data_IF_603139597324
#
_entry.id   IF_603139597324
#
_cell.length_a   1.000
_cell.length_b   1.000
_cell.length_c   1.000
_cell.angle_alpha   90.00
_cell.angle_beta   90.00
_cell.angle_gamma   90.00
#
_symmetry.space_group_name_H-M   'P 1'
#
loop_
_entity.id
_entity.type
_entity.pdbx_description
1 polymer ?
#
# COMPACT_ATOMS: atom_id res chain seq x y z
N UNK A 1 -10.32 32.37 -2.01
CA UNK A 1 -9.00 32.09 -2.88
C UNK A 1 -7.86 32.16 -2.15
N UNK A 2 -7.04 31.75 -2.39
CA UNK A 2 -5.60 31.18 -1.70
C UNK A 2 -4.89 32.55 -1.81
N UNK A 3 -4.30 32.75 -0.82
CA UNK A 3 -3.07 34.05 -0.31
C UNK A 3 -2.05 33.59 -1.04
N UNK A 4 -1.94 32.53 -0.49
CA UNK A 4 -0.34 31.71 -0.41
C UNK A 4 -0.04 31.93 -1.58
N UNK A 5 1.11 32.17 -2.60
CA UNK A 5 1.79 32.38 -3.65
C UNK A 5 3.14 31.63 -3.51
N UNK A 6 3.38 30.12 -3.66
CA UNK A 6 4.31 29.39 -3.18
C UNK A 6 5.10 29.29 -4.66
N UNK A 7 6.47 29.09 -4.79
CA UNK A 7 7.15 28.65 -5.95
C UNK A 7 6.93 27.43 -6.65
N UNK A 8 7.01 27.54 -7.54
CA UNK A 8 6.90 25.87 -8.14
C UNK A 8 7.85 24.94 -8.07
N UNK A 9 9.09 25.28 -7.12
CA UNK A 9 10.31 24.66 -6.96
C UNK A 9 9.58 24.01 -5.24
N UNK A 10 9.23 25.22 -4.24
CA UNK A 10 8.74 25.01 -3.51
C UNK A 10 7.37 23.78 -3.24
N UNK A 11 6.54 24.21 -4.11
CA UNK A 11 5.32 23.25 -4.32
C UNK A 11 5.96 21.81 -4.55
N UNK A 12 6.80 21.54 -5.54
CA UNK A 12 7.62 20.43 -5.98
C UNK A 12 8.60 19.64 -4.79
N UNK A 13 9.39 20.66 -3.54
CA UNK A 13 9.59 19.84 -2.84
C UNK A 13 8.60 19.88 -1.32
N UNK A 14 7.50 20.33 -1.30
CA UNK A 14 6.10 20.03 -0.23
C UNK A 14 6.12 18.63 -0.83
N UNK A 15 5.65 18.73 -2.16
CA UNK A 15 4.95 17.55 -2.54
C UNK A 15 6.11 16.08 -2.41
N UNK A 16 7.13 16.35 -2.58
CA UNK A 16 8.11 15.46 -2.69
C UNK A 16 8.63 14.75 -0.86
N UNK A 17 8.07 15.60 0.04
CA UNK A 17 8.17 14.98 1.43
C UNK A 17 6.49 14.58 1.76
N UNK A 18 5.61 14.38 0.80
CA UNK A 18 4.31 14.18 1.24
C UNK A 18 3.49 15.39 1.74
N UNK A 19 3.41 16.42 1.62
CA UNK A 19 2.14 17.50 1.57
C UNK A 19 2.44 17.81 0.15
N UNK A 20 0.78 17.88 0.14
CA UNK A 20 -0.36 18.38 -0.84
C UNK A 20 -1.20 19.08 -0.52
N UNK A 21 -1.20 20.37 -1.16
CA UNK A 21 -1.72 21.53 -1.24
C UNK A 21 -3.43 21.45 -1.39
N UNK A 22 -4.27 21.61 -0.41
CA UNK A 22 -5.39 21.57 -0.81
C UNK A 22 -5.92 22.81 -1.80
N UNK A 23 -6.96 21.91 -2.80
CA UNK A 23 -7.53 23.18 -3.44
C UNK A 23 -8.47 24.36 -2.97
N UNK A 24 -7.84 25.69 -3.74
CA UNK A 24 -8.76 26.54 -3.32
C UNK A 24 -8.56 26.46 -1.96
N UNK A 25 -7.11 26.35 -1.41
CA UNK A 25 -6.69 26.63 0.28
C UNK A 25 -5.48 27.22 0.43
N UNK A 26 -4.82 27.58 1.11
CA UNK A 26 -3.42 27.81 1.67
C UNK A 26 -3.11 26.37 2.81
N UNK A 27 -4.11 25.76 2.93
CA UNK A 27 -3.71 24.10 3.48
C UNK A 27 -3.22 23.32 2.65
N UNK A 28 -2.86 22.48 3.22
CA UNK A 28 -2.49 21.29 3.03
C UNK A 28 -2.68 20.36 3.59
N UNK A 29 -2.72 18.99 2.78
CA UNK A 29 -2.69 17.16 3.62
C UNK A 29 -1.73 17.07 3.80
N UNK A 30 -1.41 16.10 4.67
CA UNK A 30 0.20 15.42 4.77
C UNK A 30 -0.22 14.19 4.65
N UNK A 31 0.86 13.20 4.03
CA UNK A 31 0.55 11.84 4.03
C UNK A 31 0.98 10.65 5.03
N UNK A 32 1.00 10.32 5.54
CA UNK A 32 1.82 10.04 6.48
C UNK A 32 1.52 8.06 6.61
N UNK A 33 2.73 7.53 6.27
CA UNK A 33 3.16 6.54 6.02
C UNK A 33 2.28 5.14 7.27
N UNK A 34 1.97 4.16 6.32
CA UNK A 34 1.61 2.69 6.93
C UNK A 34 2.28 1.53 5.99
N UNK A 35 3.15 0.76 7.20
CA UNK A 35 3.88 -0.35 6.89
C UNK A 35 2.87 -1.27 6.66
N UNK A 36 2.36 -1.82 5.13
CA UNK A 36 1.15 -2.61 5.12
C UNK A 36 -0.12 -2.44 6.00
N UNK A 37 -0.21 -1.09 5.41
CA UNK A 37 -1.51 -0.82 6.23
C UNK A 37 -1.79 -1.11 7.89
N UNK A 38 -0.92 -1.83 8.36
CA UNK A 38 -0.43 -1.81 10.05
C UNK A 38 -0.09 -0.29 10.65
N UNK A 39 -0.99 -0.44 11.83
CA UNK A 39 -0.46 0.82 12.61
C UNK A 39 -0.80 0.20 13.86
N UNK A 40 0.23 0.59 14.88
CA UNK A 40 -0.15 0.40 16.37
C UNK A 40 -1.42 1.45 16.77
N UNK A 41 -1.91 0.77 17.70
CA UNK A 41 -3.03 1.92 18.77
C UNK A 41 -2.56 2.96 19.23
N UNK A 42 -0.89 2.71 19.09
CA UNK A 42 -0.64 4.67 19.81
C UNK A 42 -0.53 5.34 18.62
N UNK A 43 0.11 4.85 17.42
CA UNK A 43 -0.20 5.28 16.09
C UNK A 43 -0.95 6.17 16.22
N UNK A 44 -2.22 5.10 16.02
CA UNK A 44 -3.05 5.81 15.80
C UNK A 44 -3.82 6.89 16.45
N UNK A 45 -4.11 7.05 17.59
CA UNK A 45 -4.10 8.01 18.58
C UNK A 45 -3.24 8.99 17.79
N UNK A 46 -1.96 9.07 18.11
CA UNK A 46 -1.29 9.90 17.39
C UNK A 46 -1.29 10.98 16.10
N UNK A 47 -2.23 9.67 15.06
CA UNK A 47 -2.75 10.28 13.73
C UNK A 47 -3.90 11.40 14.44
N UNK A 48 -4.81 11.01 15.50
CA UNK A 48 -5.73 11.59 15.60
C UNK A 48 -5.66 12.67 16.11
N UNK A 49 -4.57 12.96 17.32
CA UNK A 49 -4.41 13.84 18.08
C UNK A 49 -3.24 15.07 16.58
N UNK A 50 -2.46 14.54 15.87
CA UNK A 50 -1.92 15.33 14.90
C UNK A 50 -3.13 16.07 14.07
N UNK A 51 -4.49 15.63 13.39
CA UNK A 51 -5.27 16.22 12.92
C UNK A 51 -5.77 17.06 13.76
N UNK A 52 -6.41 16.97 15.07
CA UNK A 52 -7.18 17.88 15.79
C UNK A 52 -6.25 18.80 16.25
N UNK A 53 -4.50 18.73 16.36
CA UNK A 53 -3.60 19.61 16.65
C UNK A 53 -3.05 20.75 15.62
N UNK A 54 -3.27 20.20 14.34
CA UNK A 54 -2.52 21.05 13.24
C UNK A 54 -3.13 20.81 12.35
N UNK A 55 -4.50 19.99 11.89
CA UNK A 55 -5.75 20.14 11.00
C UNK A 55 -6.66 20.40 10.78
N UNK A 56 -7.85 20.24 10.58
CA UNK A 56 -9.34 20.13 10.63
C UNK A 56 -9.87 18.87 11.16
N UNK A 57 -9.15 18.21 12.17
CA UNK A 57 -9.58 16.92 12.59
C UNK A 57 -10.00 15.77 11.95
N UNK A 58 -9.95 15.80 10.37
CA UNK A 58 -10.06 14.79 9.44
C UNK A 58 -8.79 13.54 9.15
N UNK A 59 -8.97 12.53 9.39
CA UNK A 59 -8.50 11.53 8.82
C UNK A 59 -9.09 11.04 7.41
N UNK A 60 -7.95 10.85 6.38
CA UNK A 60 -8.30 10.31 5.59
C UNK A 60 -7.70 9.05 4.78
N UNK A 61 -8.44 7.48 4.79
CA UNK A 61 -7.80 6.96 4.14
C UNK A 61 -7.53 6.54 2.51
N UNK A 62 -6.15 6.42 2.33
CA UNK A 62 -5.97 6.66 0.73
C UNK A 62 -6.39 4.86 0.68
N UNK A 63 -6.26 4.60 -0.86
CA UNK A 63 -6.11 3.15 -1.55
C UNK A 63 -4.92 2.71 -1.44
N UNK A 64 -3.89 3.63 -1.24
CA UNK A 64 -2.27 2.80 -0.42
C UNK A 64 -2.21 2.54 0.71
N UNK A 65 -3.36 2.69 1.18
CA UNK A 65 -3.15 2.67 3.31
C UNK A 65 -2.22 3.67 3.74
N UNK A 66 -2.16 4.73 3.11
CA UNK A 66 -1.58 5.23 3.83
C UNK A 66 -2.82 6.55 4.69
N UNK A 67 -1.91 6.70 5.39
CA UNK A 67 -3.73 8.23 5.95
C UNK A 67 -3.29 9.26 5.57
N UNK A 68 -4.06 10.60 5.83
CA UNK A 68 -3.71 12.14 5.40
C UNK A 68 -4.63 12.44 6.34
N UNK A 69 -3.58 13.46 7.21
CA UNK A 69 -4.23 14.55 8.06
C UNK A 69 -4.26 15.56 7.12
N UNK A 70 -5.65 16.41 6.95
CA UNK A 70 -6.29 17.72 6.01
C UNK A 70 -6.18 18.82 6.69
N UNK A 71 -5.98 19.66 5.92
CA UNK A 71 -6.49 21.30 6.64
C UNK A 71 -4.92 21.59 7.37
N UNK A 72 -3.55 21.29 7.11
CA UNK A 72 -2.89 21.62 7.81
C UNK A 72 -2.28 22.74 7.35
N UNK A 73 -2.04 24.36 8.23
CA UNK A 73 -1.83 25.44 7.57
C UNK A 73 -0.30 25.44 7.13
N UNK A 74 0.27 25.86 5.87
CA UNK A 74 1.93 25.87 5.57
C UNK A 74 2.49 26.18 6.70
N UNK A 75 2.65 26.94 7.49
CA UNK A 75 3.53 27.25 8.68
C UNK A 75 3.53 26.54 9.37
N UNK A 76 2.90 25.63 9.53
CA UNK A 76 2.63 24.46 10.65
C UNK A 76 3.09 23.19 10.18
N UNK A 77 3.48 22.46 9.29
CA UNK A 77 4.05 21.94 8.08
C UNK A 77 5.22 21.24 8.93
N UNK A 78 5.88 22.09 9.58
CA UNK A 78 7.29 21.36 10.08
C UNK A 78 7.32 21.02 11.57
N UNK A 79 6.51 21.56 12.26
CA UNK A 79 6.30 21.34 13.45
C UNK A 79 4.76 19.80 13.19
N UNK A 80 4.20 19.84 12.51
CA UNK A 80 3.38 18.78 12.02
C UNK A 80 4.43 17.49 12.02
N UNK A 81 5.27 17.49 10.73
CA UNK A 81 6.27 16.61 10.26
C UNK A 81 6.78 15.91 11.67
N UNK A 82 7.76 16.65 12.59
CA UNK A 82 8.31 16.60 13.83
C UNK A 82 7.36 16.06 15.02
N UNK A 83 6.39 16.34 14.81
CA UNK A 83 4.87 15.55 15.77
C UNK A 83 5.03 13.98 15.04
N UNK A 84 4.97 13.89 13.93
CA UNK A 84 4.66 11.97 13.72
C UNK A 84 5.89 11.70 13.71
N UNK A 85 7.04 11.83 13.40
CA UNK A 85 8.37 11.39 13.61
C UNK A 85 8.34 11.12 15.30
N UNK A 86 7.97 12.11 15.30
CA UNK A 86 8.49 11.79 16.78
C UNK A 86 7.32 10.37 17.56
N UNK A 87 6.00 9.76 16.98
CA UNK A 87 5.14 9.09 17.38
C UNK A 87 6.01 8.27 16.41
N UNK A 88 6.98 8.15 15.94
CA UNK A 88 7.24 6.52 15.13
C UNK A 88 7.08 6.63 13.97
N UNK A 89 6.47 7.60 13.28
CA UNK A 89 6.06 7.46 11.51
C UNK A 89 6.72 8.26 10.83
N UNK A 90 6.32 8.57 9.96
CA UNK A 90 6.49 8.78 8.76
C UNK A 90 5.92 9.60 7.89
N UNK A 91 6.38 10.48 7.00
CA UNK A 91 5.24 11.16 6.20
C UNK A 91 6.14 10.92 4.48
N UNK A 92 5.11 11.14 3.62
CA UNK A 92 5.59 10.49 2.12
C UNK A 92 5.08 9.67 0.79
N UNK A 93 5.81 9.08 0.57
CA UNK A 93 4.62 8.38 -0.73
C UNK A 93 4.10 8.77 -1.83
N UNK A 94 4.59 10.36 -2.01
CA UNK A 94 4.22 10.98 -3.10
C UNK A 94 5.35 11.26 -4.05
N UNK A 95 5.14 11.75 -5.12
CA UNK A 95 6.22 11.66 -6.63
C UNK A 95 6.31 11.22 -7.39
N UNK A 96 7.43 11.48 -8.09
CA UNK A 96 8.01 10.33 -9.21
C UNK A 96 9.25 9.23 -8.26
N UNK A 97 8.41 8.52 -7.61
CA UNK A 97 10.00 7.77 -6.48
C UNK A 97 8.91 6.12 -6.96
N UNK A 98 9.49 5.58 -6.14
CA UNK A 98 8.19 3.95 -5.60
C UNK A 98 7.60 4.62 -4.92
N UNK A 99 6.44 4.00 -4.76
CA UNK A 99 5.45 4.18 -3.98
C UNK A 99 5.52 3.30 -2.85
N UNK A 100 4.93 3.52 -1.52
CA UNK A 100 4.52 2.95 -0.74
C UNK A 100 3.72 1.52 -0.79
N UNK A 101 4.78 0.31 -0.69
CA UNK A 101 3.84 -0.70 -0.67
C UNK A 101 2.75 -1.21 -0.40
N UNK A 102 1.72 -1.55 -0.88
CA UNK A 102 0.29 -2.07 -0.58
C UNK A 102 0.29 -3.40 -0.12
N UNK A 103 -0.34 -4.00 0.87
CA UNK A 103 -0.65 -5.65 0.95
C UNK A 103 -2.00 -5.73 1.77
N UNK A 104 -2.07 -6.88 1.43
CA UNK A 104 -3.67 -7.62 1.46
C UNK A 104 -3.15 -7.61 3.66
N UNK A 105 -4.20 -8.46 3.99
CA UNK A 105 -3.95 -8.80 5.49
C UNK A 105 -3.41 -10.54 5.43
N UNK A 106 -3.24 -11.40 4.26
CA UNK A 106 -3.17 -12.29 3.87
C UNK A 106 -2.66 -12.69 4.85
N UNK A 107 -1.22 -12.98 5.24
CA UNK A 107 -0.49 -13.48 6.56
C UNK A 107 -1.70 -13.99 7.68
N UNK A 108 -2.89 -13.01 7.64
CA UNK A 108 -3.62 -13.20 8.95
C UNK A 108 -5.40 -14.10 8.23
N UNK A 109 -4.81 -13.87 7.16
CA UNK A 109 -6.39 -14.34 6.62
C UNK A 109 -6.54 -16.27 6.56
N UNK A 110 -7.78 -16.35 6.40
CA UNK A 110 -7.79 -18.25 6.06
C UNK A 110 -7.74 -18.41 4.66
N UNK A 111 -7.82 -17.46 3.66
CA UNK A 111 -7.42 -17.98 2.79
C UNK A 111 -5.98 -17.14 1.89
N UNK A 112 -5.39 -16.97 2.94
CA UNK A 112 -3.84 -16.58 2.53
C UNK A 112 -3.15 -17.56 1.89
N UNK A 113 -2.42 -17.60 1.12
CA UNK A 113 -1.34 -18.49 0.90
C UNK A 113 0.08 -18.14 0.62
N UNK A 114 0.65 -17.13 0.96
CA UNK A 114 1.74 -16.68 0.93
C UNK A 114 1.91 -16.05 2.41
N UNK A 115 3.05 -15.51 3.16
CA UNK A 115 3.34 -14.42 4.30
C UNK A 115 2.98 -12.99 3.74
N UNK A 116 1.89 -12.21 3.27
CA UNK A 116 1.61 -10.89 2.62
C UNK A 116 2.40 -9.72 3.26
N UNK A 117 2.57 -9.90 4.71
CA UNK A 117 3.06 -8.74 5.49
C UNK A 117 4.46 -8.47 5.34
N UNK A 118 5.20 -10.35 5.79
CA UNK A 118 6.49 -10.24 5.65
C UNK A 118 7.26 -9.82 4.19
N UNK A 119 6.96 -10.21 2.83
CA UNK A 119 7.28 -10.02 1.48
C UNK A 119 6.65 -8.56 1.72
N UNK A 120 5.67 -7.91 2.18
CA UNK A 120 5.62 -6.70 1.55
C UNK A 120 6.27 -5.50 2.50
N UNK A 121 6.57 -5.77 3.85
CA UNK A 121 7.41 -5.20 4.28
C UNK A 121 8.75 -5.30 4.05
N UNK A 122 9.59 -6.49 3.60
CA UNK A 122 10.94 -6.67 3.00
C UNK A 122 10.78 -5.64 1.42
N UNK A 123 9.91 -6.18 0.64
CA UNK A 123 9.81 -4.62 -0.03
C UNK A 123 10.23 -3.33 -0.33
N UNK A 124 9.01 -3.14 1.05
CA UNK A 124 9.20 -2.12 1.79
C UNK A 124 10.46 -1.10 1.65
N UNK A 125 11.13 -2.00 2.76
CA UNK A 125 12.35 -1.49 3.11
C UNK A 125 13.40 -1.63 2.21
N UNK A 126 13.23 -2.44 0.86
CA UNK A 126 14.70 -2.63 -0.06
C UNK A 126 14.40 -1.34 -0.99
N UNK A 127 12.91 -1.27 -1.57
CA UNK A 127 12.91 -0.78 -2.88
C UNK A 127 12.04 0.65 -2.14
N UNK A 128 11.26 1.13 -1.26
CA UNK A 128 10.70 2.52 -1.04
C UNK A 128 11.70 2.87 -0.01
N UNK A 129 11.76 2.78 1.48
CA UNK A 129 13.36 3.25 1.73
C UNK A 129 14.61 3.33 1.05
N UNK A 130 15.13 2.07 0.78
CA UNK A 130 16.55 1.78 -0.04
C UNK A 130 16.62 2.48 -1.40
N UNK A 131 15.21 2.61 -1.68
CA UNK A 131 15.84 3.67 -2.99
C UNK A 131 14.80 4.87 -3.03
N UNK A 132 14.86 5.63 -1.71
CA UNK A 132 13.83 6.88 -1.50
C UNK A 132 14.58 8.20 -2.25
N UNK A 133 15.95 8.22 -2.79
CA UNK A 133 16.62 9.14 -3.81
C UNK A 133 16.52 9.41 -4.65
N UNK A 134 15.96 8.32 -5.24
CA UNK A 134 16.08 8.13 -6.48
C UNK A 134 14.91 8.10 -7.54
N UNK A 135 15.07 9.50 -8.23
CA UNK A 135 14.05 9.83 -8.90
C UNK A 135 13.62 9.39 -10.41
N UNK A 136 12.30 8.44 -10.12
CA UNK A 136 12.27 7.35 -11.28
C UNK A 136 11.42 8.74 -12.77
N UNK A 137 11.23 8.03 -13.82
CA UNK A 137 10.48 8.79 -14.85
C UNK A 137 9.19 8.83 -14.69
N UNK A 138 8.57 7.89 -14.28
CA UNK A 138 6.93 8.13 -13.26
C UNK A 138 7.02 7.20 -11.97
N UNK A 139 6.31 7.74 -11.13
CA UNK A 139 5.60 6.69 -10.30
C UNK A 139 5.88 5.14 -11.02
N UNK A 140 6.42 4.02 -9.51
CA UNK A 140 6.16 3.00 -9.57
C UNK A 140 5.19 2.27 -8.62
N UNK A 141 4.53 1.74 -8.69
CA UNK A 141 3.82 0.88 -7.69
C UNK A 141 3.94 -0.43 -7.46
N UNK A 142 4.29 -1.04 -6.29
CA UNK A 142 4.06 -2.64 -6.09
C UNK A 142 2.61 -2.73 -4.89
N UNK A 143 1.87 -3.91 -5.49
CA UNK A 143 1.33 -4.64 -4.09
C UNK A 143 1.18 -6.33 -3.85
N UNK A 144 0.98 -6.62 -2.99
CA UNK A 144 1.57 -8.22 -2.62
C UNK A 144 -0.11 -8.85 -2.11
N UNK A 145 -0.57 -9.63 -3.07
CA UNK A 145 -1.83 -9.80 -2.39
C UNK A 145 -1.43 -12.01 -1.98
N UNK A 146 -2.21 -11.95 -1.25
CA UNK A 146 -2.23 -12.96 -0.42
C UNK A 146 -2.69 -14.65 -1.23
N UNK A 147 -3.37 -14.28 -2.16
CA UNK A 147 -4.12 -15.58 -2.58
C UNK A 147 -5.01 -14.10 -3.88
N UNK A 148 -5.64 -15.84 -4.79
CA UNK A 148 -6.18 -15.22 -6.14
C UNK A 148 -7.72 -14.16 -6.05
N UNK A 149 -8.37 -14.09 -4.36
CA UNK A 149 -9.11 -13.55 -4.19
C UNK A 149 -8.78 -12.01 -4.77
N UNK A 150 -7.37 -11.53 -4.75
CA UNK A 150 -7.04 -9.94 -5.32
C UNK A 150 -7.78 -8.51 -4.57
N UNK A 151 -7.70 -8.95 -3.20
CA UNK A 151 -8.25 -7.51 -2.50
C UNK A 151 -7.98 -6.74 -2.57
N UNK A 152 -6.24 -6.77 -2.68
CA UNK A 152 -5.73 -4.85 -3.13
C UNK A 152 -5.45 -4.69 -4.52
N UNK A 153 -5.53 -5.97 -5.31
CA UNK A 153 -5.75 -5.81 -6.90
C UNK A 153 -4.11 -5.05 -7.41
N UNK A 154 -3.63 -6.49 -6.97
CA UNK A 154 -2.18 -6.35 -7.58
C UNK A 154 -1.90 -6.18 -9.01
N UNK A 155 -2.96 -7.09 -9.85
CA UNK A 155 -2.64 -6.85 -11.56
C UNK A 155 -2.89 -5.54 -12.12
N UNK A 156 -3.62 -4.62 -11.12
CA UNK A 156 -3.28 -3.19 -11.28
C UNK A 156 -2.15 -2.27 -11.06
N UNK A 157 -1.16 -2.61 -10.27
CA UNK A 157 0.18 -2.23 -9.88
C UNK A 157 1.05 -2.61 -11.06
N UNK A 158 2.06 -1.55 -10.84
CA UNK A 158 3.58 -1.68 -12.13
C UNK A 158 3.90 -3.03 -11.53
N UNK A 159 4.02 -3.46 -10.13
CA UNK A 159 4.94 -4.53 -9.86
C UNK A 159 3.48 -5.26 -8.89
N UNK A 160 3.45 -6.17 -9.50
CA UNK A 160 2.25 -7.33 -8.52
C UNK A 160 2.40 -8.77 -8.25
N UNK A 161 2.53 -9.32 -7.23
CA UNK A 161 2.41 -10.54 -6.51
C UNK A 161 1.02 -11.14 -6.17
N UNK A 162 0.96 -12.05 -6.22
CA UNK A 162 -0.34 -12.83 -6.36
C UNK A 162 0.28 -14.41 -5.24
N UNK A 163 -0.42 -14.66 -4.46
CA UNK A 163 -0.34 -15.86 -3.76
C UNK A 163 -1.25 -17.05 -4.43
N UNK A 164 -0.17 -17.83 -4.74
CA UNK A 164 -1.13 -19.51 -5.80
C UNK A 164 -1.04 -20.46 -5.32
N UNK A 165 -1.82 -21.55 -5.16
CA UNK A 165 -1.03 -23.46 -4.81
C UNK A 165 -0.55 -23.60 -6.43
N UNK A 166 0.22 -23.97 -6.39
CA UNK A 166 0.32 -25.01 -7.51
C UNK A 166 0.38 -26.53 -7.06
N UNK A 167 -1.07 -26.85 -8.38
CA UNK A 167 -1.12 -28.26 -8.21
C UNK A 167 -0.27 -29.46 -8.37
N UNK A 168 -0.38 -30.21 -7.10
CA UNK A 168 0.82 -31.72 -7.37
C UNK A 168 0.04 -32.90 -7.45
N UNK A 169 0.05 -33.50 -8.75
CA UNK A 169 -0.53 -34.82 -9.41
C UNK A 169 0.21 -35.88 -8.48
N UNK A 170 0.00 -36.72 -7.87
CA UNK A 170 0.45 -37.79 -7.13
C UNK A 170 -0.45 -39.11 -7.75
N UNK A 171 0.13 -39.74 -9.30
CA UNK A 171 -0.17 -40.82 -10.12
C UNK A 171 -0.36 -42.05 -9.19
N UNK A 172 0.27 -42.40 -7.58
CA UNK A 172 0.11 -43.41 -7.05
C UNK A 172 -0.83 -43.35 -6.27
N UNK A 173 -1.51 -42.27 -6.14
CA UNK A 173 -2.65 -42.00 -5.36
C UNK A 173 -4.03 -41.97 -5.98
N UNK A 174 -3.90 -42.11 -7.53
CA UNK A 174 -5.26 -42.15 -8.93
C UNK A 174 -5.58 -43.19 -8.57
N UNK A 175 -6.96 -43.32 -8.24
CA UNK A 175 -7.89 -44.31 -8.14
C UNK A 175 -8.52 -45.01 -9.35
N UNK A 176 -8.04 -44.05 -10.69
CA UNK A 176 -8.94 -44.11 -11.52
C UNK A 176 -9.98 -44.16 -11.98
N UNK A 177 -10.90 -42.98 -11.24
CA UNK A 177 -12.26 -43.28 -11.60
C UNK A 177 -12.39 -43.01 -12.64
N UNK A 178 -13.84 -43.31 -13.05
CA UNK A 178 -14.50 -43.44 -14.33
C UNK A 178 -14.81 -41.90 -15.00
N UNK A 179 -15.08 -41.30 -13.43
CA UNK A 179 -15.43 -39.87 -14.14
C UNK A 179 -14.17 -38.99 -13.16
N UNK A 180 -13.40 -38.06 -13.28
CA UNK A 180 -12.79 -37.53 -12.63
C UNK A 180 -13.86 -36.04 -11.97
N UNK A 181 -13.90 -36.42 -10.79
CA UNK A 181 -14.23 -34.80 -10.10
C UNK A 181 -13.39 -33.83 -10.84
N UNK A 182 -12.18 -33.85 -10.60
CA UNK A 182 -11.05 -32.39 -10.51
C UNK A 182 -11.38 -32.18 -12.04
N UNK A 183 -11.27 -32.77 -13.18
CA UNK A 183 -11.67 -32.74 -14.62
C UNK A 183 -12.87 -32.18 -14.73
N UNK A 184 -13.99 -32.54 -14.01
CA UNK A 184 -15.32 -32.06 -14.09
C UNK A 184 -15.80 -30.69 -13.37
N UNK A 185 -14.72 -29.92 -12.61
CA UNK A 185 -14.92 -28.87 -12.46
C UNK A 185 -13.54 -27.75 -12.29
N UNK A 186 -12.78 -28.55 -12.94
CA UNK A 186 -11.91 -27.75 -13.24
C UNK A 186 -11.93 -26.62 -14.68
N UNK A 187 -12.89 -25.02 -14.05
CA UNK A 187 -12.83 -24.12 -14.60
C UNK A 187 -12.29 -23.81 -16.36
N UNK A 188 -10.77 -24.30 -16.26
CA UNK A 188 -10.24 -24.06 -17.09
C UNK A 188 -9.54 -24.77 -17.98
N UNK A 189 -10.17 -26.25 -17.83
CA UNK A 189 -9.97 -27.16 -18.53
C UNK A 189 -8.57 -27.47 -18.70
N UNK A 190 -8.02 -27.36 -17.26
CA UNK A 190 -6.41 -27.18 -17.23
C UNK A 190 -6.07 -28.97 -17.06
N UNK A 191 -7.39 -29.61 -15.78
CA UNK A 191 -6.93 -30.90 -15.63
C UNK A 191 -7.79 -31.95 -16.49
N UNK A 192 -6.78 -32.89 -17.23
CA UNK A 192 -8.10 -33.64 -18.15
C UNK A 192 -7.10 -34.77 -17.55
N UNK A 193 -8.11 -35.96 -17.74
CA UNK A 193 -7.98 -37.40 -17.79
C UNK A 193 -6.93 -37.82 -19.11
N UNK A 194 -5.55 -37.59 -18.97
CA UNK A 194 -5.20 -38.31 -20.14
C UNK A 194 -5.52 -40.01 -20.33
N UNK A 195 -5.63 -40.44 -21.72
CA UNK A 195 -6.15 -41.94 -21.80
C UNK A 195 -5.22 -42.75 -20.64
N UNK A 196 -5.81 -43.72 -20.19
CA UNK A 196 -5.39 -44.48 -18.80
C UNK A 196 -4.73 -45.81 -20.12
#
# INVERSE_FOLDING_TARGET
MSSLTLSKEEEKRLKGLGFLNNKGTDNFSARILTVNGKVTAAQHRAMADAAETFGNGILTFTTRQTVEVQGIPYEKLEEFQEFVENAGMAIGGTGAKVRPVVSCKGTTCQYGLLDSFAISEEIHKRFYEGYHDVKLPHKFKIAVGGCPNNCVKPNLNDLGIIGQRIPHFKAELCKGCRKCSVEAVCPMGAAKVSDK
#
